data_IF_967716335706
#
_entry.id   IF_967716335706
#
_cell.length_a   1.000
_cell.length_b   1.000
_cell.length_c   1.000
_cell.angle_alpha   90.00
_cell.angle_beta   90.00
_cell.angle_gamma   90.00
#
_symmetry.space_group_name_H-M   'P 1'
#
loop_
_entity.id
_entity.type
_entity.pdbx_description
1 polymer ?
#
# COMPACT_ATOMS: atom_id res chain seq x y z
N UNK A 1 10.71 -23.58 -3.83
CA UNK A 1 10.19 -22.13 -3.06
C UNK A 1 10.29 -21.09 -3.90
N UNK A 2 9.19 -19.90 -3.69
CA UNK A 2 9.65 -19.04 -4.75
C UNK A 2 10.03 -18.25 -4.62
N UNK A 3 10.85 -16.89 -5.84
CA UNK A 3 11.95 -16.64 -6.19
C UNK A 3 11.16 -15.41 -6.64
N UNK A 4 11.72 -14.12 -6.78
CA UNK A 4 11.72 -12.98 -7.19
C UNK A 4 12.64 -12.04 -7.76
N UNK A 5 13.16 -12.45 -9.01
CA UNK A 5 14.02 -11.98 -9.94
C UNK A 5 14.02 -10.34 -10.34
N UNK A 6 14.93 -9.51 -10.16
CA UNK A 6 14.42 -7.67 -10.53
C UNK A 6 15.97 -7.87 -11.34
N UNK A 7 15.99 -7.64 -12.87
CA UNK A 7 17.39 -7.22 -13.27
C UNK A 7 16.85 -5.96 -13.91
N UNK A 8 18.16 -4.89 -14.13
CA UNK A 8 17.98 -3.58 -14.92
C UNK A 8 18.88 -4.31 -15.86
N UNK A 9 18.20 -3.61 -17.38
CA UNK A 9 18.73 -3.42 -18.49
C UNK A 9 19.06 -1.85 -19.02
N UNK A 10 20.14 -1.65 -19.46
CA UNK A 10 20.38 0.11 -19.76
C UNK A 10 19.53 0.01 -21.17
N UNK A 11 19.03 1.50 -21.01
CA UNK A 11 18.10 2.09 -22.51
C UNK A 11 18.78 1.83 -23.96
N UNK A 12 20.36 2.07 -23.93
CA UNK A 12 20.89 1.61 -25.25
C UNK A 12 20.57 0.11 -25.48
N UNK A 13 20.38 -0.69 -24.59
CA UNK A 13 20.33 -2.13 -25.24
C UNK A 13 18.43 -2.38 -25.46
N UNK A 14 17.63 -1.64 -25.48
CA UNK A 14 16.46 -1.57 -25.98
C UNK A 14 15.58 -2.43 -26.90
N UNK A 15 16.57 -2.09 -27.46
CA UNK A 15 16.78 -3.40 -29.40
C UNK A 15 16.62 -4.57 -28.61
N UNK A 16 17.53 -5.21 -27.97
CA UNK A 16 17.83 -6.38 -27.78
C UNK A 16 17.13 -7.05 -26.67
N UNK A 17 16.00 -5.98 -26.40
CA UNK A 17 15.39 -6.56 -24.85
C UNK A 17 14.49 -8.23 -24.92
N UNK A 18 14.21 -8.46 -26.17
CA UNK A 18 13.88 -9.71 -26.00
C UNK A 18 14.62 -10.88 -25.99
N UNK A 19 15.54 -10.72 -26.44
CA UNK A 19 16.77 -11.68 -26.55
C UNK A 19 17.51 -11.92 -24.91
N UNK A 20 17.42 -10.37 -24.08
CA UNK A 20 18.27 -10.50 -23.43
C UNK A 20 17.48 -10.76 -22.11
N UNK A 21 15.72 -11.05 -22.01
CA UNK A 21 14.95 -11.60 -21.31
C UNK A 21 14.94 -13.11 -21.70
N UNK A 22 15.14 -13.82 -22.63
CA UNK A 22 15.19 -15.16 -23.05
C UNK A 22 17.03 -15.46 -23.04
N UNK A 23 17.80 -15.20 -22.84
CA UNK A 23 18.84 -15.66 -22.28
C UNK A 23 18.97 -15.56 -20.74
N UNK A 24 18.38 -14.79 -19.98
CA UNK A 24 17.91 -14.34 -18.53
C UNK A 24 17.35 -15.42 -17.92
N UNK A 25 16.09 -16.18 -18.63
CA UNK A 25 15.20 -16.87 -18.82
C UNK A 25 16.04 -18.60 -18.40
N UNK A 26 16.64 -18.18 -19.51
CA UNK A 26 17.76 -20.19 -19.94
C UNK A 26 18.73 -20.02 -18.86
N UNK A 27 18.94 -19.06 -18.34
CA UNK A 27 19.53 -19.29 -16.88
C UNK A 27 19.70 -20.05 -16.02
N UNK A 28 18.01 -18.97 -15.99
CA UNK A 28 17.56 -19.69 -14.61
C UNK A 28 16.44 -21.31 -14.36
N UNK A 29 15.99 -21.47 -15.86
CA UNK A 29 15.62 -23.17 -16.28
C UNK A 29 16.66 -23.62 -16.79
N UNK A 30 17.99 -23.83 -17.34
CA UNK A 30 19.01 -24.46 -17.47
C UNK A 30 19.28 -25.14 -15.57
N UNK A 31 18.99 -24.05 -14.75
CA UNK A 31 19.42 -24.74 -13.01
C UNK A 31 18.53 -25.18 -12.17
N UNK A 32 17.62 -25.45 -13.22
CA UNK A 32 15.52 -26.10 -12.06
C UNK A 32 14.65 -25.18 -11.98
N UNK A 33 14.90 -23.70 -12.26
CA UNK A 33 13.84 -22.71 -12.04
C UNK A 33 12.56 -23.04 -13.20
N UNK A 34 11.25 -22.55 -12.87
CA UNK A 34 10.25 -22.55 -13.27
C UNK A 34 10.03 -21.29 -13.21
N UNK A 35 9.69 -20.44 -14.54
CA UNK A 35 9.01 -19.24 -13.99
C UNK A 35 7.42 -19.03 -13.88
N UNK A 36 6.84 -17.91 -13.01
CA UNK A 36 5.49 -17.93 -13.23
C UNK A 36 4.76 -17.15 -14.53
N UNK A 37 3.73 -16.84 -15.32
CA UNK A 37 3.32 -16.46 -15.72
C UNK A 37 3.24 -14.70 -15.75
N UNK A 38 3.40 -14.16 -14.76
CA UNK A 38 3.73 -12.95 -14.62
C UNK A 38 5.35 -12.17 -14.41
N UNK A 39 4.92 -10.75 -15.33
CA UNK A 39 5.80 -10.65 -15.71
C UNK A 39 5.62 -8.80 -15.84
N UNK A 40 6.44 -8.38 -14.99
CA UNK A 40 6.51 -6.67 -14.73
C UNK A 40 7.76 -5.89 -15.45
N UNK A 41 7.46 -4.82 -16.44
CA UNK A 41 8.54 -4.35 -17.29
C UNK A 41 8.42 -3.16 -17.18
N UNK A 42 9.05 -2.26 -16.57
CA UNK A 42 9.47 -0.81 -16.10
C UNK A 42 10.37 0.20 -16.52
N UNK A 43 10.16 1.50 -17.70
CA UNK A 43 10.85 2.03 -17.97
C UNK A 43 11.28 3.28 -17.04
N UNK A 44 12.34 3.27 -16.45
CA UNK A 44 12.42 4.44 -15.63
C UNK A 44 13.77 5.11 -15.77
N UNK A 45 14.11 6.65 -15.28
CA UNK A 45 15.05 7.70 -15.22
C UNK A 45 15.89 6.50 -14.26
N UNK A 46 17.26 6.51 -14.41
CA UNK A 46 18.36 6.26 -12.96
C UNK A 46 18.44 7.55 -12.19
N UNK A 47 18.84 7.30 -11.18
CA UNK A 47 19.00 8.48 -10.25
C UNK A 47 20.17 8.58 -10.48
N UNK A 48 21.36 8.10 -10.88
CA UNK A 48 23.08 8.22 -11.16
C UNK A 48 23.10 7.54 -12.35
N UNK A 49 23.90 7.34 -12.86
CA UNK A 49 24.41 6.78 -14.65
C UNK A 49 25.07 5.58 -13.80
N UNK A 50 24.70 4.32 -14.58
CA UNK A 50 25.32 3.11 -14.16
C UNK A 50 25.75 2.41 -15.47
N UNK A 51 27.55 2.61 -15.48
CA UNK A 51 27.75 1.85 -16.57
C UNK A 51 27.33 2.94 -18.03
N UNK A 52 27.23 4.08 -17.48
CA UNK A 52 26.84 5.49 -18.35
C UNK A 52 25.78 5.96 -18.91
N UNK A 53 24.64 4.54 -18.60
CA UNK A 53 23.71 5.06 -18.90
C UNK A 53 22.49 5.73 -17.94
N UNK A 54 21.63 6.54 -18.26
CA UNK A 54 21.00 7.64 -17.49
C UNK A 54 19.28 6.47 -17.27
N UNK A 55 19.00 6.27 -18.44
CA UNK A 55 18.11 5.51 -17.98
C UNK A 55 17.98 3.94 -17.99
N UNK A 56 17.11 3.20 -17.91
CA UNK A 56 16.57 1.47 -17.75
C UNK A 56 15.68 1.16 -17.44
N UNK A 57 15.38 -0.38 -18.13
CA UNK A 57 14.48 -1.09 -17.85
C UNK A 57 14.27 -2.21 -16.88
N UNK A 58 13.62 -2.02 -15.56
CA UNK A 58 13.63 -2.45 -14.78
C UNK A 58 12.73 -4.04 -15.28
N UNK A 59 13.30 -5.12 -15.26
CA UNK A 59 12.28 -6.36 -15.56
C UNK A 59 11.73 -7.16 -13.57
N UNK A 60 10.91 -7.31 -13.58
CA UNK A 60 10.40 -7.94 -12.43
C UNK A 60 10.31 -9.21 -12.93
N UNK A 61 10.39 -10.98 -12.64
CA UNK A 61 9.50 -11.82 -12.66
C UNK A 61 9.86 -12.81 -11.32
N UNK A 62 8.79 -13.47 -11.28
CA UNK A 62 8.96 -15.20 -10.18
C UNK A 62 9.17 -16.19 -10.92
N UNK A 63 9.92 -16.67 -9.90
CA UNK A 63 10.16 -18.28 -10.39
C UNK A 63 10.14 -18.91 -9.30
N UNK A 64 9.85 -20.13 -9.40
CA UNK A 64 9.49 -21.50 -8.54
C UNK A 64 11.22 -22.56 -8.63
N UNK A 65 11.88 -22.66 -7.54
CA UNK A 65 13.25 -23.06 -7.28
C UNK A 65 12.87 -24.63 -6.33
N UNK A 66 13.42 -25.66 -6.65
CA UNK A 66 13.26 -26.85 -5.17
C UNK A 66 14.42 -27.02 -4.53
N UNK A 67 15.77 -26.75 -5.40
CA UNK A 67 16.62 -27.05 -4.89
C UNK A 67 17.62 -25.24 -4.39
N UNK A 68 17.22 -25.22 -3.23
CA UNK A 68 17.96 -23.41 -2.78
C UNK A 68 19.38 -23.29 -2.85
N UNK A 69 20.31 -24.12 -3.28
CA UNK A 69 22.07 -24.10 -3.35
C UNK A 69 22.15 -23.94 -5.11
N UNK A 70 21.42 -24.21 -5.89
CA UNK A 70 21.52 -23.42 -7.34
C UNK A 70 21.19 -21.84 -7.32
N UNK A 71 20.52 -21.34 -6.66
CA UNK A 71 20.26 -20.01 -6.48
C UNK A 71 22.19 -19.24 -6.47
N UNK A 72 22.74 -19.72 -5.81
CA UNK A 72 23.92 -19.83 -5.70
C UNK A 72 24.83 -19.48 -7.34
N UNK A 73 24.57 -21.17 -7.77
CA UNK A 73 24.91 -20.77 -9.20
C UNK A 73 24.58 -19.82 -10.28
N UNK A 74 22.88 -19.97 -10.34
CA UNK A 74 22.47 -18.97 -11.09
C UNK A 74 23.32 -17.31 -10.82
N UNK A 75 23.31 -17.13 -9.42
CA UNK A 75 23.73 -15.84 -9.47
C UNK A 75 25.34 -15.59 -9.70
N UNK A 76 26.11 -16.62 -9.65
CA UNK A 76 27.70 -16.76 -10.88
C UNK A 76 27.42 -16.61 -12.25
N UNK A 77 26.23 -17.01 -12.47
CA UNK A 77 26.00 -16.91 -14.23
C UNK A 77 25.49 -16.02 -14.72
N UNK A 78 24.71 -15.10 -13.85
CA UNK A 78 24.36 -14.19 -13.89
C UNK A 78 25.34 -12.94 -13.85
N UNK A 79 26.47 -12.88 -12.74
CA UNK A 79 27.32 -12.00 -12.81
C UNK A 79 28.18 -11.95 -13.92
N UNK A 80 28.66 -13.04 -14.69
CA UNK A 80 29.18 -13.26 -15.51
C UNK A 80 28.26 -12.56 -16.58
N UNK A 81 27.19 -12.39 -16.85
CA UNK A 81 26.14 -11.86 -18.32
C UNK A 81 25.93 -10.55 -18.34
N UNK A 82 26.46 -10.12 -19.56
CA UNK A 82 27.26 -8.57 -20.15
C UNK A 82 25.31 -8.09 -19.78
N UNK A 83 24.91 -8.47 -20.16
CA UNK A 83 23.45 -8.29 -21.21
C UNK A 83 22.71 -7.48 -19.73
N UNK A 84 22.82 -7.33 -18.57
CA UNK A 84 22.13 -6.75 -17.42
C UNK A 84 23.28 -5.95 -16.91
N UNK A 85 22.89 -4.37 -16.25
CA UNK A 85 23.75 -4.07 -15.71
C UNK A 85 23.84 -4.15 -14.22
N UNK A 86 22.43 -4.63 -13.64
CA UNK A 86 22.46 -5.20 -12.24
C UNK A 86 21.26 -6.26 -12.03
N UNK A 87 21.65 -7.08 -11.59
CA UNK A 87 19.99 -7.53 -10.93
C UNK A 87 20.43 -7.88 -9.32
N UNK A 88 19.10 -8.74 -8.84
CA UNK A 88 18.91 -9.06 -7.41
C UNK A 88 17.44 -10.61 -7.44
N UNK A 89 18.18 -11.17 -6.48
CA UNK A 89 17.58 -12.37 -6.06
C UNK A 89 16.77 -12.15 -4.61
N UNK A 90 15.28 -12.13 -4.82
CA UNK A 90 15.53 -12.36 -3.22
C UNK A 90 14.14 -13.54 -3.09
N UNK A 91 14.04 -14.20 -1.79
CA UNK A 91 12.71 -15.02 -1.86
C UNK A 91 11.61 -13.98 -1.80
N UNK A 92 10.74 -14.75 -2.53
CA UNK A 92 9.07 -14.05 -2.88
C UNK A 92 8.16 -14.09 -1.57
N UNK A 93 8.17 -14.86 -0.52
CA UNK A 93 7.32 -14.62 0.81
C UNK A 93 7.56 -13.51 1.42
N UNK A 94 8.46 -12.84 1.10
CA UNK A 94 9.41 -11.56 2.11
C UNK A 94 8.45 -10.25 1.17
N UNK A 95 8.01 -10.54 0.09
CA UNK A 95 7.94 -9.52 -1.42
C UNK A 95 6.46 -9.59 -0.68
N UNK A 96 5.62 -8.17 -1.08
CA UNK A 96 4.15 -8.01 -1.52
C UNK A 96 4.27 -8.87 -3.09
N UNK A 97 2.62 -8.99 -3.57
CA UNK A 97 2.67 -9.67 -4.77
C UNK A 97 2.90 -8.89 -5.76
N UNK A 98 3.80 -9.43 -7.07
CA UNK A 98 4.16 -8.54 -8.32
C UNK A 98 3.15 -8.08 -8.86
N UNK A 99 2.80 -7.30 -8.75
CA UNK A 99 2.06 -5.99 -9.54
C UNK A 99 2.89 -5.10 -10.18
N UNK A 100 1.70 -4.71 -11.67
CA UNK A 100 2.37 -3.17 -12.03
C UNK A 100 2.07 -1.99 -11.25
N UNK A 101 2.86 -1.39 -11.75
CA UNK A 101 2.96 0.20 -11.08
C UNK A 101 1.44 0.58 -11.19
N UNK A 102 0.85 0.31 -12.56
CA UNK A 102 -0.67 0.91 -12.13
C UNK A 102 -1.68 0.17 -11.38
N UNK A 103 -1.69 -0.66 -11.59
CA UNK A 103 -1.58 -1.84 -10.50
C UNK A 103 -1.64 -1.10 -8.77
N UNK A 104 -0.29 -0.63 -8.72
CA UNK A 104 -0.37 -0.32 -7.43
C UNK A 104 -0.67 1.05 -7.19
N UNK A 105 -0.94 1.65 -8.29
CA UNK A 105 -1.15 2.81 -7.79
C UNK A 105 -2.92 2.99 -7.98
N UNK A 106 -3.44 2.33 -8.78
CA UNK A 106 -4.97 2.16 -8.30
C UNK A 106 -5.64 1.70 -7.10
N UNK A 107 -4.71 0.68 -6.83
CA UNK A 107 -5.13 -0.10 -5.00
C UNK A 107 -4.59 0.69 -4.24
N UNK A 108 -3.57 1.62 -4.50
CA UNK A 108 -3.61 2.91 -3.48
C UNK A 108 -4.37 3.62 -3.60
N UNK A 109 -4.96 4.26 -4.32
CA UNK A 109 -6.00 4.91 -4.60
C UNK A 109 -6.93 4.40 -3.91
N UNK A 110 -8.12 3.32 -4.20
CA UNK A 110 -8.96 2.97 -3.58
C UNK A 110 -8.65 2.73 -2.41
N UNK A 111 -7.44 2.35 -1.61
CA UNK A 111 -7.17 2.56 -0.35
C UNK A 111 -7.58 3.49 0.44
N UNK A 112 -6.61 4.66 -0.10
CA UNK A 112 -6.68 6.06 0.17
C UNK A 112 -8.48 6.75 0.05
N UNK A 113 -8.88 6.32 -0.80
CA UNK A 113 -10.30 6.49 -0.96
C UNK A 113 -11.50 6.17 0.13
N UNK A 114 -10.84 4.66 0.41
CA UNK A 114 -12.00 4.29 1.57
C UNK A 114 -12.04 4.92 2.75
N UNK A 115 -10.44 5.05 3.22
CA UNK A 115 -10.08 5.37 4.05
C UNK A 115 -10.83 7.19 4.53
N UNK A 116 -10.74 7.72 3.58
CA UNK A 116 -11.61 9.26 3.82
C UNK A 116 -12.46 8.89 4.00
N UNK A 117 -13.55 7.91 3.71
CA UNK A 117 -14.66 7.90 3.50
C UNK A 117 -15.25 7.52 5.33
N UNK A 118 -14.16 6.13 5.37
CA UNK A 118 -14.27 5.57 6.93
C UNK A 118 -14.34 7.32 8.07
N UNK A 119 -13.13 7.30 7.71
CA UNK A 119 -13.01 9.05 8.48
C UNK A 119 -14.04 9.76 8.46
N UNK A 120 -14.69 10.09 7.11
CA UNK A 120 -15.99 11.46 7.15
C UNK A 120 -16.61 10.56 7.92
N UNK A 121 -17.25 9.30 7.98
CA UNK A 121 -18.02 8.53 8.68
C UNK A 121 -18.30 8.35 10.06
N UNK A 122 -17.10 8.20 10.37
CA UNK A 122 -16.67 8.14 11.78
C UNK A 122 -16.82 9.71 12.22
N UNK A 123 -16.20 10.73 11.72
CA UNK A 123 -16.45 12.75 11.94
C UNK A 123 -17.84 12.73 12.26
N UNK A 124 -18.83 12.32 10.97
CA UNK A 124 -20.44 12.61 10.76
C UNK A 124 -20.78 11.95 12.54
N UNK A 125 -20.22 10.44 12.68
CA UNK A 125 -21.19 10.24 14.14
C UNK A 125 -20.72 10.62 15.49
N UNK A 126 -19.28 11.21 15.46
CA UNK A 126 -19.05 11.59 16.71
C UNK A 126 -19.72 12.85 16.83
N UNK A 127 -20.09 13.73 15.34
CA UNK A 127 -20.77 15.21 15.22
C UNK A 127 -22.56 14.89 15.96
N UNK A 128 -22.95 13.54 15.49
CA UNK A 128 -23.99 13.16 15.98
C UNK A 128 -24.13 12.90 16.78
N UNK A 129 -23.30 12.10 17.93
CA UNK A 129 -23.27 12.02 19.22
C UNK A 129 -23.31 13.17 20.27
N UNK A 130 -22.23 14.02 19.66
CA UNK A 130 -21.85 14.58 20.62
C UNK A 130 -23.31 16.37 20.30
N UNK A 131 -24.03 16.46 19.48
CA UNK A 131 -25.29 16.63 19.00
C UNK A 131 -26.60 16.12 19.96
N UNK A 132 -26.24 14.77 20.14
CA UNK A 132 -27.37 14.12 20.97
C UNK A 132 -27.21 14.49 22.63
N UNK A 133 -25.90 14.44 22.95
CA UNK A 133 -24.98 14.52 24.18
C UNK A 133 -25.67 16.47 24.39
N UNK A 134 -25.72 17.18 23.45
CA UNK A 134 -25.97 18.24 23.85
C UNK A 134 -27.70 19.07 23.91
N UNK A 135 -28.44 18.22 23.04
CA UNK A 135 -29.69 17.74 23.05
C UNK A 135 -30.11 17.67 24.57
N UNK A 136 -29.72 16.68 25.00
CA UNK A 136 -30.08 15.79 26.51
C UNK A 136 -29.51 17.11 27.27
N UNK A 137 -28.40 17.63 27.58
CA UNK A 137 -28.24 18.71 28.58
C UNK A 137 -29.24 19.82 28.29
N UNK A 138 -29.14 20.19 27.05
CA UNK A 138 -30.56 21.30 27.17
C UNK A 138 -32.10 20.72 27.38
N UNK A 139 -32.45 19.17 27.40
CA UNK A 139 -33.37 19.13 28.16
C UNK A 139 -33.46 18.99 30.02
N UNK A 140 -32.37 18.43 29.74
CA UNK A 140 -32.40 18.47 31.16
C UNK A 140 -32.14 19.91 32.21
N UNK A 141 -31.32 20.55 31.59
CA UNK A 141 -31.76 21.99 32.22
C UNK A 141 -32.87 23.12 32.16
N UNK A 142 -33.12 22.55 30.71
CA UNK A 142 -34.74 23.21 30.98
C UNK A 142 -35.90 22.35 32.01
N UNK A 143 -35.58 21.25 32.14
CA UNK A 143 -36.01 20.50 33.13
C UNK A 143 -36.29 20.86 34.91
N UNK A 144 -34.71 21.16 35.47
CA UNK A 144 -34.36 21.98 36.56
C UNK A 144 -34.61 23.54 36.71
N UNK A 145 -34.67 24.07 35.36
CA UNK A 145 -35.00 25.75 35.30
C UNK A 145 -36.98 25.59 35.75
N UNK A 146 -36.92 24.54 35.60
CA UNK A 146 -39.18 24.34 35.64
C UNK A 146 -39.10 23.90 36.88
N UNK A 147 -38.63 23.18 37.47
CA UNK A 147 -39.08 22.79 38.94
C UNK A 147 -38.45 24.16 39.64
N UNK A 148 -37.24 24.87 39.32
CA UNK A 148 -37.15 25.98 40.53
C UNK A 148 -38.23 26.73 40.46
N UNK A 149 -38.99 27.01 38.79
CA UNK A 149 -39.76 28.29 38.92
C UNK A 149 -40.97 27.72 39.97
N UNK A 150 -41.28 26.68 39.69
CA UNK A 150 -42.54 25.81 40.27
C UNK A 150 -42.73 25.92 42.03
N UNK A 151 -40.82 25.56 42.43
CA UNK A 151 -40.98 26.07 43.91
C UNK A 151 -40.71 27.59 44.30
N UNK A 152 -40.47 28.16 43.62
CA UNK A 152 -40.66 29.71 43.73
C UNK A 152 -41.69 30.61 43.42
N UNK A 153 -42.66 29.92 42.97
CA UNK A 153 -43.92 29.92 42.79
C UNK A 153 -44.80 29.59 43.98
N UNK A 154 -44.60 28.34 44.30
CA UNK A 154 -45.49 27.82 45.78
C UNK A 154 -45.06 28.85 47.00
N UNK A 155 -43.75 28.93 47.28
CA UNK A 155 -43.01 29.87 48.25
C UNK A 155 -43.91 31.39 48.51
N UNK A 156 -43.69 31.67 47.37
CA UNK A 156 -44.50 33.68 47.16
C UNK A 156 -46.23 33.12 47.49
N UNK A 157 -46.95 32.16 47.26
CA UNK A 157 -48.11 31.49 47.86
C UNK A 157 -48.16 31.42 48.82
N UNK A 158 -47.25 30.66 49.90
CA UNK A 158 -47.06 30.82 51.34
C UNK A 158 -47.11 32.33 51.66
N UNK A 159 -46.51 32.99 51.41
CA UNK A 159 -46.39 34.43 51.64
C UNK A 159 -47.38 35.43 51.84
N UNK A 160 -48.40 35.10 50.47
CA UNK A 160 -49.41 35.56 50.37
C UNK A 160 -50.22 34.98 51.50
N UNK A 161 -50.16 33.84 51.57
CA UNK A 161 -51.76 33.50 52.50
C UNK A 161 -51.29 33.66 53.64
N UNK A 162 -50.60 33.95 54.41
CA UNK A 162 -49.77 33.68 55.97
C UNK A 162 -50.30 35.41 56.48
N UNK A 163 -51.35 36.26 55.56
CA UNK A 163 -51.58 37.62 56.26
C UNK A 163 -52.79 37.66 56.90
#
# INVERSE_FOLDING_TARGET
MEYEILYLIGASKETDLEKIKAEVMEIIISEGGQFLEKEVIEKRKLAYRIKHETHGIYIARRFEMAEPEKIQVINKKLNLYTGILRFMISKASELPELTSKEEREAALYKIKTSLEASKELEAAKEIEKEKEGIKKESIEEKRKIKEKIEDDIDKKLEEILNI
#
